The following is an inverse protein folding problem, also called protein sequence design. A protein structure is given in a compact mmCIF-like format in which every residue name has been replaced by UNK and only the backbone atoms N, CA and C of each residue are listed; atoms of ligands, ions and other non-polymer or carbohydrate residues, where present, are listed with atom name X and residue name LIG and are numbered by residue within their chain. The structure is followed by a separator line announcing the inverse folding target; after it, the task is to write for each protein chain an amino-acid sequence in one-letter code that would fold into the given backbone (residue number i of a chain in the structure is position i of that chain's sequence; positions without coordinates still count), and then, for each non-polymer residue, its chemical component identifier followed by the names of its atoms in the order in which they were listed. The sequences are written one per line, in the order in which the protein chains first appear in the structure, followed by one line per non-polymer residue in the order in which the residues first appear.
data_IF_512513143196
#
_entry.id   IF_512513143196
#
_cell.length_a   1.000
_cell.length_b   1.000
_cell.length_c   1.000
_cell.angle_alpha   90.00
_cell.angle_beta   90.00
_cell.angle_gamma   90.00
#
_symmetry.space_group_name_H-M   'P 1'
#
loop_
_entity.id
_entity.type
_entity.pdbx_description
1 polymer ?
#
# COMPACT_ATOMS: atom_id res chain seq x y z
N UNK A 1 -13.22 -63.16 -10.54
CA UNK A 1 -13.64 -61.96 -11.58
C UNK A 1 -13.72 -61.09 -10.63
N UNK A 2 -13.00 -60.39 -10.27
CA UNK A 2 -12.57 -58.66 -9.01
C UNK A 2 -12.88 -57.80 -9.53
N UNK A 3 -13.80 -57.07 -9.06
CA UNK A 3 -13.84 -55.54 -8.86
C UNK A 3 -13.22 -55.37 -8.43
N UNK A 4 -11.99 -54.13 -8.77
CA UNK A 4 -11.54 -53.27 -7.38
C UNK A 4 -12.09 -52.02 -7.99
N UNK A 5 -13.06 -51.27 -7.11
CA UNK A 5 -13.33 -49.66 -7.00
C UNK A 5 -12.07 -48.77 -6.53
N UNK A 6 -11.83 -48.30 -7.62
CA UNK A 6 -10.92 -47.25 -7.45
C UNK A 6 -11.43 -45.75 -6.41
N UNK A 7 -11.18 -45.87 -5.12
CA UNK A 7 -11.63 -44.73 -4.18
C UNK A 7 -11.01 -43.45 -4.74
N UNK A 8 -11.37 -42.41 -5.43
CA UNK A 8 -10.41 -41.57 -5.41
C UNK A 8 -10.66 -40.46 -4.26
N UNK A 9 -9.87 -40.43 -3.63
CA UNK A 9 -9.71 -39.52 -2.37
C UNK A 9 -9.42 -38.10 -2.54
N UNK A 10 -10.50 -37.30 -3.00
CA UNK A 10 -9.95 -35.57 -2.84
C UNK A 10 -9.72 -34.83 -1.93
N UNK A 11 -7.77 -35.06 -2.42
CA UNK A 11 -7.21 -34.27 -1.61
C UNK A 11 -7.51 -32.58 -1.82
N UNK A 12 -8.16 -32.49 -1.20
CA UNK A 12 -8.49 -31.01 -0.51
C UNK A 12 -7.55 -30.61 0.41
N UNK A 13 -6.16 -30.04 -0.81
CA UNK A 13 -4.54 -29.60 -0.20
C UNK A 13 -5.74 -28.01 -0.07
N UNK A 14 -5.74 -27.43 1.40
CA UNK A 14 -5.40 -26.68 1.94
C UNK A 14 -4.05 -25.94 2.13
N UNK A 15 -3.46 -25.29 1.04
CA UNK A 15 -2.33 -25.21 1.21
C UNK A 15 -2.05 -24.05 2.46
N UNK A 16 -1.58 -24.09 3.54
CA UNK A 16 -1.08 -23.02 3.98
C UNK A 16 -0.61 -22.48 3.86
N UNK A 17 -1.09 -21.23 3.65
CA UNK A 17 0.16 -20.03 3.26
C UNK A 17 1.55 -19.83 4.59
N UNK A 18 2.69 -20.43 4.40
CA UNK A 18 4.00 -20.56 5.11
C UNK A 18 4.29 -18.93 4.89
N UNK A 19 4.41 -17.95 5.60
CA UNK A 19 4.46 -16.42 5.73
C UNK A 19 5.89 -16.75 5.68
N UNK A 20 6.74 -16.26 4.97
CA UNK A 20 8.09 -16.04 4.69
C UNK A 20 8.61 -15.24 5.99
N UNK A 21 9.96 -16.61 6.81
CA UNK A 21 10.40 -15.99 7.63
C UNK A 21 11.08 -14.80 7.97
N UNK A 22 11.38 -13.92 6.52
CA UNK A 22 11.80 -12.78 6.69
C UNK A 22 10.62 -11.80 7.13
N UNK A 23 9.59 -12.17 7.04
CA UNK A 23 8.13 -11.01 7.50
C UNK A 23 8.36 -11.24 9.11
N UNK A 24 8.02 -12.19 9.64
CA UNK A 24 8.39 -12.40 10.80
C UNK A 24 9.40 -11.49 11.74
N UNK A 25 10.73 -12.05 11.13
CA UNK A 25 12.19 -11.10 11.41
C UNK A 25 11.78 -9.66 11.64
N UNK A 26 10.76 -8.88 10.97
CA UNK A 26 10.27 -7.72 11.22
C UNK A 26 9.62 -7.15 11.57
N UNK A 27 8.57 -7.51 12.23
CA UNK A 27 7.89 -7.66 13.49
C UNK A 27 8.29 -7.26 14.09
N UNK A 28 7.76 -6.36 15.40
CA UNK A 28 8.11 -5.78 16.81
C UNK A 28 8.14 -6.99 17.52
N UNK A 29 8.95 -6.74 18.48
CA UNK A 29 9.06 -7.93 19.45
C UNK A 29 7.94 -8.70 20.18
N UNK A 30 6.76 -7.78 20.56
CA UNK A 30 5.17 -8.22 21.20
C UNK A 30 4.97 -9.13 20.09
N UNK A 31 4.76 -9.27 18.84
CA UNK A 31 3.70 -9.89 17.87
C UNK A 31 5.15 -11.65 17.49
N UNK A 32 6.51 -11.54 18.34
CA UNK A 32 6.93 -13.00 18.70
C UNK A 32 6.23 -13.97 19.84
N UNK A 33 6.14 -12.91 20.75
CA UNK A 33 5.31 -13.56 21.65
C UNK A 33 4.30 -13.52 22.25
N UNK A 34 3.16 -13.03 21.19
CA UNK A 34 1.75 -12.97 21.17
C UNK A 34 1.35 -12.74 19.52
N UNK A 35 1.54 -13.57 18.25
CA UNK A 35 1.80 -13.31 17.14
C UNK A 35 0.01 -13.02 16.24
N UNK A 36 -0.17 -12.04 15.47
CA UNK A 36 -1.13 -11.46 15.25
C UNK A 36 -2.09 -13.15 14.74
N UNK A 37 -3.32 -12.40 14.48
CA UNK A 37 -4.20 -13.59 13.94
C UNK A 37 -3.63 -13.57 12.42
N UNK A 38 -4.07 -14.39 11.83
CA UNK A 38 -4.26 -14.50 10.17
C UNK A 38 -5.30 -14.81 9.56
N UNK A 39 -5.33 -14.40 8.52
CA UNK A 39 -6.64 -14.46 7.85
C UNK A 39 -6.58 -14.54 6.05
N UNK A 40 -6.33 -15.79 5.39
CA UNK A 40 -5.98 -16.24 4.28
C UNK A 40 -4.79 -15.52 3.71
N UNK A 41 -3.50 -16.00 4.83
CA UNK A 41 -2.02 -15.10 3.92
C UNK A 41 -2.46 -13.76 4.59
N UNK A 42 -3.02 -12.64 5.44
CA UNK A 42 -2.91 -11.65 5.21
C UNK A 42 -2.90 -11.42 7.33
N UNK A 43 -1.81 -10.91 7.36
CA UNK A 43 -1.61 -10.55 9.25
C UNK A 43 -2.86 -10.04 10.05
N UNK A 44 -3.11 -9.96 10.65
CA UNK A 44 -4.43 -9.09 11.64
C UNK A 44 -3.54 -8.03 12.55
N UNK A 45 -2.64 -6.95 12.40
CA UNK A 45 -2.50 -6.35 13.85
C UNK A 45 -3.01 -4.95 13.59
N UNK A 46 -4.27 -5.03 12.80
CA UNK A 46 -4.96 -3.92 13.41
C UNK A 46 -6.26 -3.94 14.57
N UNK A 47 -6.24 -3.48 15.49
CA UNK A 47 -7.09 -3.23 16.66
C UNK A 47 -8.75 -2.43 15.99
N UNK A 48 -9.28 -2.98 15.31
CA UNK A 48 -10.54 -2.06 14.52
C UNK A 48 -11.66 -1.58 15.91
N UNK A 49 -11.22 -1.76 17.15
CA UNK A 49 -11.80 -1.05 17.72
C UNK A 49 -11.31 0.04 18.43
N UNK A 50 -9.94 0.61 17.80
CA UNK A 50 -9.18 1.60 18.60
C UNK A 50 -9.38 2.31 17.11
N UNK A 51 -9.56 2.23 16.15
CA UNK A 51 -10.00 3.16 14.61
C UNK A 51 -10.18 4.23 14.60
N UNK A 52 -10.47 5.41 14.82
CA UNK A 52 -11.02 6.62 14.90
C UNK A 52 -10.72 7.54 14.08
N UNK A 53 -11.69 8.72 13.81
CA UNK A 53 -11.78 9.80 13.03
C UNK A 53 -12.03 9.27 11.53
N UNK A 54 -11.06 9.91 10.61
CA UNK A 54 -10.77 9.45 9.51
C UNK A 54 -10.63 8.25 8.72
N UNK A 55 -9.73 7.81 9.61
CA UNK A 55 -9.55 6.29 8.91
C UNK A 55 -10.46 5.28 9.13
N UNK A 56 -11.12 5.50 10.40
CA UNK A 56 -12.72 5.02 10.89
C UNK A 56 -13.40 4.89 9.55
N UNK A 57 -13.69 6.30 8.89
CA UNK A 57 -14.68 6.61 7.88
C UNK A 57 -14.15 6.07 6.85
N UNK A 58 -12.46 6.30 6.64
CA UNK A 58 -12.53 5.84 4.81
C UNK A 58 -12.22 3.88 4.77
N UNK A 59 -11.55 3.56 6.38
CA UNK A 59 -11.66 2.02 6.36
C UNK A 59 -13.35 1.33 5.65
N UNK A 60 -14.23 1.77 6.55
CA UNK A 60 -15.39 1.61 6.07
C UNK A 60 -15.84 1.54 4.82
N UNK A 61 -15.50 2.60 4.21
CA UNK A 61 -15.70 3.08 2.99
C UNK A 61 -14.86 2.10 1.55
N UNK A 62 -13.46 1.79 2.12
CA UNK A 62 -13.13 0.91 1.69
C UNK A 62 -13.01 -0.33 1.07
N UNK A 63 -13.55 -0.69 2.46
CA UNK A 63 -14.45 -2.27 2.87
C UNK A 63 -15.57 -2.53 1.50
N UNK A 64 -16.12 -1.55 1.65
CA UNK A 64 -17.19 -1.41 1.05
C UNK A 64 -17.11 -1.45 -0.57
N UNK A 65 -15.92 -0.61 -0.91
CA UNK A 65 -15.83 0.23 -2.79
C UNK A 65 -15.02 -1.42 -2.87
N UNK A 66 -14.30 -2.04 -2.42
CA UNK A 66 -13.78 -3.46 -2.79
C UNK A 66 -14.21 -4.65 -3.60
N UNK A 67 -15.41 -4.61 -3.11
CA UNK A 67 -16.12 -5.58 -3.87
C UNK A 67 -16.41 -5.19 -4.99
N UNK A 68 -16.51 -3.67 -5.93
CA UNK A 68 -17.13 -3.11 -6.80
C UNK A 68 -15.49 -2.66 -7.81
N UNK A 69 -14.78 -2.36 -7.21
CA UNK A 69 -13.26 -1.56 -7.54
C UNK A 69 -13.35 -2.09 -8.76
N UNK A 70 -12.22 -3.31 -8.78
CA UNK A 70 -12.21 -3.96 -10.32
C UNK A 70 -12.60 -3.34 -11.79
N UNK A 71 -14.06 -3.61 -11.12
CA UNK A 71 -15.26 -2.78 -12.71
C UNK A 71 -14.81 -1.63 -13.07
N UNK A 72 -14.70 -0.83 -11.93
CA UNK A 72 -14.33 1.04 -11.93
C UNK A 72 -13.04 1.18 -12.58
N UNK A 73 -11.54 0.38 -11.96
CA UNK A 73 -10.31 0.84 -12.13
C UNK A 73 -10.35 0.13 -13.88
N UNK A 74 -10.66 -0.63 -14.10
CA UNK A 74 -9.85 -1.36 -15.37
C UNK A 74 -10.65 -0.77 -16.62
N UNK A 75 -12.07 -0.30 -16.31
CA UNK A 75 -12.88 0.34 -17.79
C UNK A 75 -13.01 1.28 -17.57
N UNK A 76 -13.30 1.98 -16.47
CA UNK A 76 -13.32 3.34 -16.78
C UNK A 76 -11.92 4.30 -16.80
N UNK A 77 -10.97 3.83 -15.92
CA UNK A 77 -9.26 4.95 -15.94
C UNK A 77 -8.84 4.71 -17.40
N UNK A 78 -9.00 3.62 -17.69
CA UNK A 78 -8.71 3.04 -19.22
C UNK A 78 -9.62 3.86 -20.21
N UNK A 79 -10.36 3.92 -20.13
CA UNK A 79 -11.50 4.52 -21.03
C UNK A 79 -11.58 6.63 -21.34
N UNK A 80 -11.12 6.63 -19.94
CA UNK A 80 -11.81 8.24 -19.22
C UNK A 80 -9.83 8.70 -19.57
N UNK A 81 -8.88 8.19 -19.27
CA UNK A 81 -7.60 8.66 -19.59
C UNK A 81 -6.42 8.25 -20.19
N UNK A 82 -6.86 7.34 -20.63
CA UNK A 82 -5.99 6.40 -21.68
C UNK A 82 -4.67 5.91 -21.00
N UNK A 83 -3.54 6.51 -21.60
CA UNK A 83 -1.69 6.03 -21.04
C UNK A 83 -1.42 6.79 -19.98
N UNK A 84 -2.05 8.00 -20.15
CA UNK A 84 -1.70 8.85 -19.04
C UNK A 84 -1.40 8.62 -17.56
N UNK A 85 -2.27 7.80 -16.71
CA UNK A 85 -2.08 7.23 -15.74
C UNK A 85 -1.23 6.63 -15.45
N UNK A 86 -1.08 5.59 -16.67
CA UNK A 86 0.11 4.05 -16.60
C UNK A 86 1.04 5.17 -16.64
N UNK A 87 1.64 6.04 -17.58
CA UNK A 87 2.89 6.92 -17.37
C UNK A 87 3.22 7.72 -16.31
N UNK A 88 2.29 8.46 -15.97
CA UNK A 88 1.88 8.61 -14.15
C UNK A 88 2.79 7.44 -13.34
N UNK A 89 2.32 6.70 -13.27
CA UNK A 89 2.59 5.69 -12.29
C UNK A 89 3.64 5.08 -12.74
N UNK A 90 4.32 4.40 -13.88
CA UNK A 90 5.94 4.95 -14.21
C UNK A 90 6.46 5.59 -13.54
N UNK A 91 6.16 6.72 -13.76
CA UNK A 91 7.10 8.49 -13.57
C UNK A 91 7.25 7.81 -12.15
N UNK A 92 6.08 7.65 -11.23
CA UNK A 92 6.87 7.90 -9.80
C UNK A 92 7.67 6.59 -9.38
N UNK A 93 6.90 5.49 -9.79
CA UNK A 93 7.75 4.38 -9.30
C UNK A 93 9.41 4.12 -9.74
N UNK A 94 9.45 4.84 -11.06
CA UNK A 94 11.11 5.00 -10.87
C UNK A 94 12.19 6.55 -10.30
N UNK A 95 11.01 6.62 -9.53
CA UNK A 95 11.95 7.64 -8.28
C UNK A 95 12.63 6.87 -7.22
N UNK A 96 12.07 5.63 -6.92
CA UNK A 96 12.90 4.76 -6.20
C UNK A 96 13.90 3.69 -6.82
N UNK A 97 14.64 3.56 -5.58
CA UNK A 97 15.55 3.19 -5.80
C UNK A 97 15.71 1.36 -5.93
N UNK A 98 15.16 0.37 -6.72
CA UNK A 98 15.30 -0.77 -6.91
C UNK A 98 16.00 -1.85 -7.21
N UNK A 99 16.39 -2.66 -6.08
CA UNK A 99 17.74 -3.47 -6.53
C UNK A 99 16.51 -5.28 -6.39
N UNK A 100 16.78 -6.27 -6.95
CA UNK A 100 16.76 -7.58 -6.76
C UNK A 100 16.69 -7.75 -5.22
N UNK A 101 15.98 -8.74 -4.94
CA UNK A 101 15.75 -8.76 -3.43
C UNK A 101 15.55 -7.78 -2.63
N UNK A 102 15.49 -6.37 -2.91
CA UNK A 102 15.44 -5.63 -1.62
C UNK A 102 14.29 -5.90 -1.01
N UNK A 103 13.64 -5.33 -0.27
CA UNK A 103 12.65 -5.22 1.09
C UNK A 103 12.10 -4.02 0.35
N UNK A 104 10.82 -4.50 0.58
CA UNK A 104 9.92 -2.93 0.16
C UNK A 104 8.76 -2.87 0.83
N UNK A 105 8.54 -2.20 0.91
CA UNK A 105 7.33 -1.16 2.12
C UNK A 105 6.25 -1.02 1.17
N UNK A 106 5.06 -0.92 0.92
CA UNK A 106 3.94 -0.33 0.30
C UNK A 106 2.82 0.23 1.32
N UNK A 107 3.00 1.09 1.63
CA UNK A 107 2.08 1.51 2.43
C UNK A 107 0.44 2.39 1.76
N UNK A 108 -0.39 1.64 2.50
CA UNK A 108 -1.86 1.36 1.67
C UNK A 108 -1.68 1.09 0.44
N UNK A 109 -1.46 -0.02 0.02
CA UNK A 109 -0.70 -0.79 -1.12
C UNK A 109 -2.02 -1.20 -1.40
N UNK A 110 -3.25 -0.56 -1.50
CA UNK A 110 -4.78 -1.14 -1.77
C UNK A 110 -5.17 -2.41 -2.72
N UNK A 111 -5.11 -2.13 -3.69
CA UNK A 111 -5.38 -3.74 -4.61
C UNK A 111 -3.70 -4.21 -5.52
N UNK A 112 -2.49 -3.25 -4.70
CA UNK A 112 -1.51 -3.29 -5.64
C UNK A 112 -1.22 -3.07 -6.87
N UNK A 113 -2.22 -1.89 -6.75
CA UNK A 113 -2.06 -1.60 -8.35
C UNK A 113 -0.44 -1.41 -9.01
N UNK A 114 0.01 -0.53 -8.28
CA UNK A 114 1.19 0.05 -8.53
C UNK A 114 2.47 -0.99 -9.02
N UNK A 115 2.56 -2.20 -8.01
CA UNK A 115 3.40 -3.43 -8.82
C UNK A 115 3.53 -3.59 -10.25
N UNK A 116 2.62 -3.09 -10.91
CA UNK A 116 2.62 -3.07 -12.59
C UNK A 116 3.60 -2.24 -13.42
N UNK A 117 3.92 -1.02 -12.22
CA UNK A 117 4.77 -0.28 -13.08
C UNK A 117 6.12 0.28 -12.62
N UNK A 118 6.69 -0.96 -12.24
CA UNK A 118 8.14 -1.03 -12.38
C UNK A 118 8.78 -0.64 -13.36
N UNK A 119 10.20 -0.45 -13.07
CA UNK A 119 11.11 -0.12 -14.30
C UNK A 119 10.89 -1.62 -14.83
N UNK A 120 11.38 -1.59 -16.35
CA UNK A 120 11.19 -2.86 -17.61
C UNK A 120 12.18 -3.59 -16.89
N UNK A 121 13.55 -3.32 -16.04
CA UNK A 121 14.50 -4.57 -15.34
C UNK A 121 13.97 -5.15 -14.18
N UNK A 122 13.29 -4.49 -13.78
CA UNK A 122 13.19 -5.12 -12.36
C UNK A 122 11.74 -6.04 -12.42
N UNK A 123 12.02 -7.26 -12.05
CA UNK A 123 10.83 -8.25 -12.13
C UNK A 123 10.00 -8.20 -10.59
N UNK A 124 8.91 -7.73 -10.64
CA UNK A 124 7.90 -7.74 -9.37
C UNK A 124 8.43 -9.08 -8.65
N UNK A 125 8.82 -9.87 -9.46
CA UNK A 125 8.71 -11.56 -8.45
C UNK A 125 10.20 -11.16 -7.08
N UNK A 126 11.21 -10.62 -8.11
CA UNK A 126 12.68 -10.22 -7.24
C UNK A 126 12.44 -9.67 -6.08
N UNK A 127 11.25 -8.68 -5.84
CA UNK A 127 11.24 -7.85 -4.81
C UNK A 127 10.62 -8.71 -3.69
N UNK A 128 11.04 -8.77 -2.26
CA UNK A 128 10.29 -8.99 -1.36
C UNK A 128 9.52 -7.44 -0.58
N UNK A 129 8.25 -8.50 -0.89
CA UNK A 129 7.55 -6.46 -0.77
C UNK A 129 6.21 -7.15 0.82
N UNK A 130 6.20 -6.00 1.15
CA UNK A 130 4.86 -5.88 2.30
C UNK A 130 4.29 -4.99 1.99
N UNK A 131 2.94 -5.59 1.88
CA UNK A 131 2.08 -4.49 1.62
C UNK A 131 1.10 -4.44 2.98
N UNK A 132 0.88 -3.01 3.45
CA UNK A 132 0.31 -2.81 4.51
C UNK A 132 -1.26 -1.68 4.00
N UNK A 133 -2.18 -2.13 4.55
CA UNK A 133 -3.37 -1.25 4.60
C UNK A 133 -4.33 -1.32 5.31
N UNK A 134 -5.24 -0.38 6.08
CA UNK A 134 -5.94 -0.11 7.07
C UNK A 134 -7.29 -1.23 6.30
N UNK A 135 -7.66 -1.61 5.14
CA UNK A 135 -8.92 -2.29 4.49
C UNK A 135 -8.47 -3.70 3.88
N UNK A 136 -8.94 -4.39 5.30
CA UNK A 136 -8.56 -5.87 5.08
C UNK A 136 -9.37 -6.22 3.55
N UNK A 137 -10.85 -5.73 3.21
CA UNK A 137 -10.80 -5.55 1.96
C UNK A 137 -10.46 -5.72 0.64
N UNK A 138 -9.32 -4.77 0.55
CA UNK A 138 -8.40 -4.51 -0.38
C UNK A 138 -7.37 -5.22 -0.12
N UNK A 139 -6.78 -5.50 1.09
CA UNK A 139 -5.81 -6.44 1.19
C UNK A 139 -6.18 -8.12 0.60
N UNK A 140 -7.78 -8.24 0.71
CA UNK A 140 -7.79 -9.54 0.00
C UNK A 140 -7.96 -9.75 -1.18
N UNK A 141 -8.19 -8.47 -1.77
CA UNK A 141 -8.40 -8.38 -3.22
C UNK A 141 -6.70 -8.14 -3.64
N UNK A 142 -5.77 -7.51 -3.21
CA UNK A 142 -4.44 -7.65 -3.59
C UNK A 142 -3.97 -9.02 -3.68
N UNK A 143 -4.34 -10.08 -2.63
CA UNK A 143 -3.98 -11.15 -2.45
C UNK A 143 -4.19 -11.90 -3.23
N UNK A 144 -5.95 -11.95 -4.09
CA UNK A 144 -6.52 -12.59 -5.05
C UNK A 144 -5.58 -11.97 -6.61
N UNK A 145 -5.20 -10.71 -6.69
CA UNK A 145 -4.39 -10.31 -7.74
C UNK A 145 -3.42 -10.75 -8.01
N UNK A 146 -2.56 -11.05 -7.25
CA UNK A 146 -0.97 -10.75 -6.70
C UNK A 146 -0.44 -12.26 -6.07
N UNK A 147 -1.04 -12.89 -5.00
CA UNK A 147 -0.77 -14.54 -4.80
C UNK A 147 -0.64 -14.95 -6.24
N UNK A 148 1.09 -15.99 -5.30
CA UNK A 148 1.72 -16.30 -6.33
C UNK A 148 2.33 -15.95 -7.66
N UNK A 149 2.07 -14.20 -8.09
CA UNK A 149 2.90 -13.71 -8.86
C UNK A 149 3.85 -12.36 -8.17
N UNK A 150 3.77 -12.18 -7.04
CA UNK A 150 5.02 -11.55 -6.57
C UNK A 150 5.16 -12.10 -4.89
N UNK A 151 5.95 -11.69 -4.80
CA UNK A 151 6.83 -12.17 -3.43
C UNK A 151 6.06 -11.66 -2.61
N UNK A 152 4.99 -11.58 -1.86
CA UNK A 152 4.51 -10.29 -1.50
C UNK A 152 3.22 -10.77 -0.27
N UNK A 153 4.09 -10.29 0.85
CA UNK A 153 3.42 -10.37 2.44
C UNK A 153 2.45 -9.18 2.66
N UNK A 154 0.95 -9.53 2.92
CA UNK A 154 -0.12 -8.63 3.14
C UNK A 154 -0.30 -8.34 5.14
N UNK A 155 -0.32 -7.05 5.00
CA UNK A 155 -0.56 -6.61 6.80
C UNK A 155 -2.01 -5.68 6.80
N UNK A 156 -2.50 -6.16 7.30
CA UNK A 156 -3.76 -5.16 8.07
C UNK A 156 -3.40 -4.26 9.27
N UNK A 157 -3.37 -3.35 9.17
CA UNK A 157 -2.44 -2.27 10.25
C UNK A 157 -3.00 -0.75 9.65
N UNK A 158 -2.80 0.29 10.31
CA UNK A 158 -2.76 1.64 10.56
C UNK A 158 -1.23 1.73 9.97
N UNK A 159 -1.12 3.05 9.08
CA UNK A 159 0.20 3.41 8.59
C UNK A 159 0.72 4.73 9.59
N UNK A 160 -0.18 4.76 10.78
CA UNK A 160 0.23 5.25 12.37
C UNK A 160 0.82 4.98 13.26
N UNK A 161 1.12 3.40 13.18
CA UNK A 161 1.42 2.41 13.66
C UNK A 161 1.58 0.96 13.49
N UNK A 162 2.79 1.13 12.41
CA UNK A 162 3.05 0.07 11.57
C UNK A 162 3.92 -1.07 12.63
N UNK A 163 3.22 -2.55 12.37
CA UNK A 163 4.11 -3.36 13.11
C UNK A 163 5.19 -4.02 13.20
N UNK A 164 6.23 -3.21 12.46
CA UNK A 164 7.41 -3.25 12.73
C UNK A 164 8.68 -2.76 12.90
N UNK A 165 9.68 -3.57 13.15
CA UNK A 165 10.84 -2.67 13.97
C UNK A 165 11.59 -1.97 12.66
N UNK A 166 12.50 -0.77 13.41
CA UNK A 166 12.84 0.19 12.94
C UNK A 166 14.01 -0.05 11.63
N UNK A 167 14.36 0.62 10.87
CA UNK A 167 14.87 0.11 10.01
C UNK A 167 14.97 -1.29 9.43
N UNK A 168 14.06 -1.38 8.88
CA UNK A 168 13.48 -2.91 8.42
C UNK A 168 13.52 -2.81 6.08
N UNK A 169 13.30 -2.28 5.98
CA UNK A 169 12.79 -2.14 4.39
C UNK A 169 13.77 -1.24 4.10
N UNK A 170 14.64 -1.37 2.80
CA UNK A 170 15.21 -0.93 1.86
C UNK A 170 14.64 0.45 0.80
N UNK A 171 13.21 -0.07 0.32
CA UNK A 171 12.60 0.73 -0.74
C UNK A 171 10.89 1.12 0.70
N UNK A 172 10.44 2.20 0.64
CA UNK A 172 9.74 2.80 1.33
C UNK A 172 8.49 3.45 0.25
N UNK A 173 7.16 3.06 0.15
CA UNK A 173 6.76 3.45 -0.42
C UNK A 173 5.10 4.38 0.03
N UNK A 174 4.47 4.74 -0.31
CA UNK A 174 2.91 5.10 -0.36
C UNK A 174 2.41 5.80 -1.29
N UNK A 175 1.35 5.16 -1.77
CA UNK A 175 0.49 6.25 -3.23
C UNK A 175 -0.46 6.13 -3.05
N UNK A 176 -1.69 7.10 -3.11
CA UNK A 176 -2.72 7.52 -2.50
C UNK A 176 -3.35 7.52 -0.94
N UNK A 177 -4.10 8.54 -0.34
CA UNK A 177 -4.57 8.06 0.42
C UNK A 177 -4.42 9.11 1.90
N UNK A 178 -3.18 9.23 1.79
CA UNK A 178 -2.41 9.99 3.36
C UNK A 178 -2.91 11.04 3.43
N UNK A 179 -3.56 11.98 2.58
CA UNK A 179 -4.63 13.05 2.73
C UNK A 179 -6.17 12.71 3.52
N UNK A 180 -5.84 11.58 3.66
CA UNK A 180 -7.39 11.06 4.75
C UNK A 180 -6.97 10.34 6.23
N UNK A 181 -5.19 10.41 5.97
CA UNK A 181 -5.52 9.62 7.43
C UNK A 181 -5.51 10.86 8.86
N UNK A 182 -5.58 10.05 9.99
CA UNK A 182 -6.25 10.73 10.91
C UNK A 182 -5.22 11.58 11.59
N UNK A 183 -3.77 11.32 11.31
CA UNK A 183 -2.27 11.56 11.44
C UNK A 183 -1.69 11.59 10.90
N UNK A 184 -1.17 12.39 9.88
CA UNK A 184 -0.54 12.54 8.79
C UNK A 184 0.88 12.37 9.11
N UNK A 185 1.21 13.08 10.45
CA UNK A 185 2.41 13.51 10.69
C UNK A 185 3.38 11.59 11.18
N UNK A 186 2.23 11.32 12.22
CA UNK A 186 2.71 10.35 12.63
C UNK A 186 3.12 8.76 11.34
N UNK A 187 1.81 8.66 10.42
CA UNK A 187 2.22 7.94 9.10
C UNK A 187 3.76 8.09 9.01
N UNK A 188 4.31 9.75 8.31
CA UNK A 188 5.18 9.93 7.93
C UNK A 188 6.32 9.62 8.76
N UNK A 189 6.30 9.66 10.29
CA UNK A 189 7.31 9.40 11.16
C UNK A 189 7.28 7.75 11.10
N UNK A 190 6.49 7.09 11.09
CA UNK A 190 6.46 5.40 11.02
C UNK A 190 7.42 4.49 9.74
N UNK A 191 7.08 5.85 8.76
CA UNK A 191 7.15 5.57 7.64
C UNK A 191 9.20 5.64 7.43
N UNK A 192 9.59 6.61 8.22
CA UNK A 192 10.81 6.73 8.09
C UNK A 192 11.36 6.26 8.94
N UNK A 193 10.59 5.49 10.56
CA UNK A 193 11.13 4.58 11.37
C UNK A 193 11.28 3.38 10.91
N UNK A 194 10.65 2.83 9.92
CA UNK A 194 11.19 1.40 9.46
C UNK A 194 11.93 1.21 8.04
N UNK A 195 12.33 2.43 7.86
CA UNK A 195 13.23 2.56 6.38
C UNK A 195 14.67 2.68 6.74
N UNK A 196 15.47 1.42 6.57
CA UNK A 196 17.11 1.79 6.75
C UNK A 196 17.62 3.13 6.24
N UNK A 197 18.98 3.12 7.21
CA UNK A 197 19.60 4.38 6.72
C UNK A 197 20.15 4.60 5.09
N UNK A 198 19.89 5.77 4.42
CA UNK A 198 19.78 5.67 3.46
C UNK A 198 19.30 5.67 2.50
N UNK A 199 17.51 4.89 2.96
CA UNK A 199 16.41 4.82 1.97
C UNK A 199 15.86 5.73 1.43
N UNK A 200 15.69 5.56 0.17
CA UNK A 200 14.45 7.13 -0.64
C UNK A 200 13.14 6.60 -0.35
N UNK A 201 12.54 7.23 0.33
CA UNK A 201 10.75 7.33 0.58
C UNK A 201 10.23 7.97 -0.49
N UNK A 202 8.82 7.49 -1.24
CA UNK A 202 8.19 8.38 -1.74
C UNK A 202 6.51 8.33 -1.12
N UNK A 203 6.05 9.81 -1.06
CA UNK A 203 4.73 10.21 -0.78
C UNK A 203 3.95 10.63 -2.17
N UNK A 204 3.07 9.64 -2.88
CA UNK A 204 2.43 10.37 -4.29
C UNK A 204 1.32 10.08 -3.93
N UNK A 205 0.00 11.27 -4.47
CA UNK A 205 -0.94 11.12 -3.97
C UNK A 205 -1.90 12.74 -4.98
N UNK A 206 -3.57 12.38 -4.71
CA UNK A 206 -4.10 13.33 -5.86
C UNK A 206 -3.65 14.79 -5.03
N UNK A 207 -4.14 15.64 -6.11
CA UNK A 207 -3.74 17.06 -5.60
C UNK A 207 -5.68 17.91 -5.40
N UNK A 208 -5.55 18.60 -4.90
CA UNK A 208 -6.43 19.62 -4.18
C UNK A 208 -8.00 19.74 -5.67
N UNK A 209 -7.34 19.77 -6.66
CA UNK A 209 -7.88 20.12 -7.60
C UNK A 209 -8.31 18.63 -8.44
N UNK A 210 -7.74 17.53 -8.36
CA UNK A 210 -7.96 16.11 -8.58
C UNK A 210 -9.33 15.87 -8.08
N UNK A 211 -9.11 16.16 -6.43
CA UNK A 211 -10.31 15.38 -5.58
C UNK A 211 -11.83 16.70 -5.76
N UNK A 212 -11.65 18.10 -6.56
CA UNK A 212 -12.67 18.74 -6.56
C UNK A 212 -13.20 18.79 -7.53
N UNK A 213 -12.37 17.90 -8.72
CA UNK A 213 -13.11 17.98 -9.98
C UNK A 213 -13.79 16.51 -10.25
N UNK A 214 -13.04 15.88 -9.48
CA UNK A 214 -13.55 14.36 -9.58
C UNK A 214 -14.37 13.37 -8.85
N UNK A 215 -13.70 13.55 -7.70
CA UNK A 215 -14.46 13.31 -5.91
C UNK A 215 -15.51 14.00 -5.61
N UNK A 216 -15.48 15.16 -5.73
CA UNK A 216 -16.77 16.16 -5.07
C UNK A 216 -17.55 15.87 -5.82
N UNK A 217 -17.57 16.23 -7.52
CA UNK A 217 -18.83 15.70 -8.92
C UNK A 217 -19.29 14.75 -8.74
N UNK A 218 -18.54 13.37 -8.17
CA UNK A 218 -18.87 12.26 -8.52
C UNK A 218 -20.01 11.71 -7.44
N UNK A 219 -21.12 11.57 -8.16
CA UNK A 219 -22.42 11.38 -7.70
C UNK A 219 -22.11 10.04 -5.59
N UNK A 220 -21.07 9.05 -6.69
CA UNK A 220 -20.74 7.86 -5.41
C UNK A 220 -19.68 7.95 -4.10
N UNK A 221 -18.89 9.45 -4.68
CA UNK A 221 -17.61 9.73 -4.03
C UNK A 221 -18.21 11.30 -3.36
N UNK A 222 -18.88 11.78 -3.52
CA UNK A 222 -19.01 13.60 -3.25
C UNK A 222 -19.27 13.38 -1.53
N UNK A 223 -20.20 12.09 -1.47
CA UNK A 223 -20.79 12.47 0.28
C UNK A 223 -19.28 12.30 0.88
N UNK A 224 -18.46 11.22 0.67
CA UNK A 224 -17.37 10.96 1.18
C UNK A 224 -16.04 11.92 1.57
N UNK A 225 -16.06 12.68 0.16
CA UNK A 225 -15.39 14.06 0.06
C UNK A 225 -15.58 15.19 -0.02
N UNK A 226 -17.01 15.76 0.69
CA UNK A 226 -17.56 16.83 0.41
C UNK A 226 -16.78 17.58 0.87
N UNK A 227 -16.40 17.65 2.40
CA UNK A 227 -15.24 18.46 3.43
C UNK A 227 -14.25 18.08 3.11
N UNK A 228 -13.74 17.33 2.17
CA UNK A 228 -12.18 16.89 2.54
C UNK A 228 -11.35 18.53 1.51
N UNK A 229 -10.66 19.11 2.45
CA UNK A 229 -9.49 20.27 1.90
C UNK A 229 -8.24 19.51 2.52
N UNK A 230 -7.54 19.84 1.21
CA UNK A 230 -6.23 19.39 1.17
C UNK A 230 -5.10 20.38 0.35
N UNK A 231 -4.06 20.51 0.97
CA UNK A 231 -3.06 21.83 0.65
C UNK A 231 -1.54 20.48 0.80
N UNK A 232 -0.98 20.74 -0.65
CA UNK A 232 0.02 19.85 -0.47
C UNK A 232 1.34 20.38 0.57
N UNK A 233 1.09 21.88 0.21
CA UNK A 233 2.47 22.58 1.33
C UNK A 233 1.96 21.98 3.22
N UNK A 234 1.04 21.29 2.90
CA UNK A 234 1.01 20.69 4.42
C UNK A 234 1.58 19.30 4.74
N UNK A 235 1.53 18.44 3.60
CA UNK A 235 2.98 17.35 3.41
C UNK A 235 3.62 17.77 3.71
N UNK A 236 4.23 18.62 2.88
CA UNK A 236 5.45 19.27 3.07
C UNK A 236 5.85 19.37 4.17
N UNK A 237 5.35 19.99 4.74
CA UNK A 237 5.93 20.78 6.03
C UNK A 237 6.09 19.59 7.31
N UNK A 238 5.68 18.83 6.99
CA UNK A 238 5.79 17.14 7.74
C UNK A 238 6.82 16.49 7.63
N UNK A 239 6.89 16.91 6.34
CA UNK A 239 8.83 15.87 6.33
C UNK A 239 9.72 16.57 7.17
N UNK A 240 10.58 15.80 8.27
CA UNK A 240 11.43 16.45 9.11
C UNK A 240 12.76 17.23 8.09
N UNK A 241 13.04 17.95 8.72
CA UNK A 241 13.75 19.01 8.17
C UNK A 241 15.75 17.95 7.90
N UNK A 242 15.85 17.31 8.78
CA UNK A 242 17.01 16.39 8.67
C UNK A 242 17.04 15.50 7.28
N UNK A 243 15.65 15.79 7.04
CA UNK A 243 15.83 14.15 5.76
C UNK A 243 16.76 14.93 4.24
N UNK A 244 17.31 14.04 3.34
CA UNK A 244 17.95 14.24 2.73
C UNK A 244 17.84 14.46 1.54
N UNK A 245 17.79 14.96 0.24
CA UNK A 245 17.64 15.02 -1.15
C UNK A 245 15.77 14.84 -0.74
N UNK A 246 15.68 15.90 -0.56
CA UNK A 246 13.99 16.49 -0.37
C UNK A 246 13.41 16.92 -1.81
N UNK A 247 12.72 16.45 -2.78
CA UNK A 247 11.89 17.07 -3.91
C UNK A 247 10.82 16.90 -4.20
N UNK A 248 9.83 17.46 -4.25
CA UNK A 248 8.62 17.67 -5.00
C UNK A 248 8.15 17.93 -6.33
N UNK A 249 7.60 16.89 -7.13
CA UNK A 249 7.22 17.12 -8.32
C UNK A 249 6.05 16.72 -8.73
N UNK A 250 5.07 18.16 -9.34
CA UNK A 250 3.43 18.01 -9.94
C UNK A 250 3.46 17.15 -11.41
N UNK A 251 2.41 15.85 -11.39
CA UNK A 251 2.36 14.66 -12.03
C UNK A 251 1.18 15.05 -12.89
N UNK A 252 0.88 14.48 -14.23
CA UNK A 252 -0.09 14.49 -14.71
C UNK A 252 -1.07 15.81 -14.87
N UNK A 253 -0.68 16.75 -15.46
CA UNK A 253 -1.27 18.22 -15.48
C UNK A 253 -1.14 18.28 -14.17
N UNK A 254 -0.82 18.74 -13.17
CA UNK A 254 -0.61 18.69 -11.80
C UNK A 254 -1.94 18.64 -11.45
N UNK A 255 -2.31 16.96 -11.64
CA UNK A 255 -3.43 15.98 -10.54
C UNK A 255 -2.58 15.65 -9.62
N UNK A 256 -1.24 15.08 -10.00
CA UNK A 256 -0.53 14.11 -8.52
C UNK A 256 0.44 14.86 -8.31
N UNK A 257 1.43 14.68 -6.98
CA UNK A 257 2.18 15.17 -6.75
C UNK A 257 2.61 13.54 -6.10
N UNK A 258 4.40 13.99 -6.33
CA UNK A 258 4.91 12.64 -5.79
C UNK A 258 6.06 13.52 -4.60
N UNK A 259 6.29 13.71 -3.82
CA UNK A 259 7.41 13.89 -2.71
C UNK A 259 8.14 12.54 -2.78
N UNK A 260 9.75 12.82 -2.96
CA UNK A 260 10.81 12.03 -2.08
C UNK A 260 11.46 12.41 -1.72
N UNK A 261 11.88 11.79 -0.38
CA UNK A 261 13.49 12.18 0.70
C UNK A 261 14.05 11.21 0.96
N UNK A 262 15.42 11.35 1.34
CA UNK A 262 15.63 10.52 1.95
C UNK A 262 16.18 10.67 3.24
N UNK A 263 16.04 9.13 3.97
CA UNK A 263 16.75 8.81 5.20
C UNK A 263 18.16 9.00 5.91
N UNK A 264 18.60 9.74 6.77
CA UNK A 264 19.91 10.30 6.04
C UNK A 264 21.38 9.01 7.05
N UNK A 265 22.29 8.96 6.02
CA UNK A 265 23.05 7.48 6.50
C UNK A 265 23.61 7.31 7.95
N UNK A 266 23.74 8.51 8.57
CA UNK A 266 23.97 8.74 10.05
C UNK A 266 24.11 9.95 10.35
#
# INVERSE_FOLDING_TARGET
MFLTADVVLDYHQSESYIMSTTLLDKLKPEFHTSPPAEENGILLCLDEAQVQGDNAKYMKFYNRLASVYDLGERWFGRLAYGNEVAQMRQQFMKELEWFPGCSALYVSIGTGTDLRYLPDDIEVSAIDWTGADISLGMLKKCQKIWGGRANLNLVNCAAEDLPFIDQSFDVVLHVGGINFFSDKKRAIEEMIRVAKPGTKIMIADETSDYIDSQYKKNVLTRKAYKNATFDLSEIEALIPEDMEDTNTSLLWNDQFYCITFRVPQD
#
